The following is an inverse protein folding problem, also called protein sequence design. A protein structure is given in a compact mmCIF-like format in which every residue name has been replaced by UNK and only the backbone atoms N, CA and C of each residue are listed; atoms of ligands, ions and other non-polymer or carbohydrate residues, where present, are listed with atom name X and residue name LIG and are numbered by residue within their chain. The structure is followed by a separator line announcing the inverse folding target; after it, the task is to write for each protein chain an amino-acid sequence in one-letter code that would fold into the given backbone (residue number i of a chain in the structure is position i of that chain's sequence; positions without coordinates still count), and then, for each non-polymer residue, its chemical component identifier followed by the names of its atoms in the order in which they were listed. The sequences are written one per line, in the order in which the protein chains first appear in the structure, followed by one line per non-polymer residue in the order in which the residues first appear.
data_IF_354449225075
#
_entry.id   IF_354449225075
#
_cell.length_a   1.000
_cell.length_b   1.000
_cell.length_c   1.000
_cell.angle_alpha   90.00
_cell.angle_beta   90.00
_cell.angle_gamma   90.00
#
_symmetry.space_group_name_H-M   'P 1'
#
loop_
_entity.id
_entity.type
_entity.pdbx_description
1 polymer ?
#
# COMPACT_ATOMS: atom_id res chain seq x y z
N UNK A 1 -14.01 -8.05 -0.65
CA UNK A 1 -12.57 -8.46 -1.40
C UNK A 1 -13.26 -8.73 -2.36
N UNK A 2 -13.70 -10.15 -2.66
CA UNK A 2 -14.19 -10.17 -4.47
C UNK A 2 -14.43 -8.99 -5.31
N UNK A 3 -15.88 -8.50 -5.13
CA UNK A 3 -16.00 -7.20 -4.94
C UNK A 3 -14.97 -6.43 -5.81
N UNK A 4 -14.14 -5.95 -4.94
CA UNK A 4 -12.80 -5.00 -5.02
C UNK A 4 -12.01 -5.54 -5.82
N UNK A 5 -11.77 -6.73 -6.36
CA UNK A 5 -10.92 -7.64 -7.11
C UNK A 5 -11.19 -7.65 -8.59
N UNK A 6 -12.58 -7.59 -8.13
CA UNK A 6 -13.76 -7.75 -9.57
C UNK A 6 -13.74 -6.01 -9.96
N UNK A 7 -13.91 -4.89 -9.39
CA UNK A 7 -13.39 -3.71 -9.95
C UNK A 7 -12.46 -3.14 -10.41
N UNK A 8 -11.24 -4.05 -10.10
CA UNK A 8 -9.75 -3.88 -10.68
C UNK A 8 -9.99 -4.45 -11.80
N UNK A 9 -10.38 -5.61 -11.58
CA UNK A 9 -9.95 -6.82 -13.18
C UNK A 9 -10.97 -6.10 -14.48
N UNK A 10 -12.27 -5.72 -14.34
CA UNK A 10 -13.27 -4.68 -14.95
C UNK A 10 -12.37 -3.56 -15.25
N UNK A 11 -12.12 -2.83 -14.79
CA UNK A 11 -11.16 -1.39 -14.95
C UNK A 11 -9.80 -1.89 -15.60
N UNK A 12 -8.96 -2.61 -15.03
CA UNK A 12 -7.63 -3.12 -16.19
C UNK A 12 -8.28 -3.14 -17.42
N UNK A 13 -8.66 -4.39 -17.70
CA UNK A 13 -9.93 -4.95 -19.01
C UNK A 13 -10.59 -3.82 -19.66
N UNK A 14 -10.94 -3.19 -19.64
CA UNK A 14 -11.09 -1.83 -19.71
C UNK A 14 -10.46 -1.01 -20.56
N UNK A 15 -9.21 -0.64 -19.89
CA UNK A 15 -8.27 0.14 -20.16
C UNK A 15 -7.09 -0.49 -21.40
N UNK A 16 -6.92 -1.87 -21.02
CA UNK A 16 -6.25 -2.55 -22.00
C UNK A 16 -7.25 -2.80 -23.26
N UNK A 17 -8.16 -3.06 -23.12
CA UNK A 17 -9.22 -2.86 -24.37
C UNK A 17 -9.53 -1.77 -25.14
N UNK A 18 -8.80 -0.27 -24.09
CA UNK A 18 -8.88 1.14 -25.17
C UNK A 18 -7.74 1.10 -25.60
N UNK A 19 -6.83 0.46 -24.81
CA UNK A 19 -5.52 0.66 -25.40
C UNK A 19 -5.48 -0.10 -26.82
N UNK A 20 -5.49 -1.43 -27.03
CA UNK A 20 -5.74 -2.33 -27.64
C UNK A 20 -6.20 -1.58 -29.16
N UNK A 21 -7.51 -0.97 -29.44
CA UNK A 21 -8.42 -0.15 -30.19
C UNK A 21 -7.68 1.09 -30.36
N UNK A 22 -6.86 1.54 -29.68
CA UNK A 22 -5.70 2.89 -30.36
C UNK A 22 -4.69 1.93 -31.06
N UNK A 23 -4.02 1.22 -30.14
CA UNK A 23 -2.90 0.52 -31.08
C UNK A 23 -3.51 0.07 -32.77
N UNK A 24 -4.58 -0.15 -32.47
CA UNK A 24 -5.07 -0.71 -33.99
C UNK A 24 -5.26 0.18 -34.71
N UNK A 25 -5.74 1.21 -34.29
CA UNK A 25 -5.53 2.60 -35.38
C UNK A 25 -4.73 2.90 -35.63
N UNK A 26 -3.21 3.02 -34.57
CA UNK A 26 -1.93 3.94 -35.09
C UNK A 26 -1.52 2.36 -36.22
N UNK A 27 -1.66 1.50 -36.34
CA UNK A 27 -0.99 0.34 -36.65
C UNK A 27 -2.08 0.58 -38.14
N UNK A 28 -3.00 0.73 -38.24
CA UNK A 28 -3.87 0.96 -39.57
C UNK A 28 -3.39 2.30 -39.97
N UNK A 29 -3.16 3.46 -38.96
CA UNK A 29 -2.46 4.71 -39.59
C UNK A 29 -1.52 4.73 -40.61
N UNK A 30 -0.13 4.08 -39.99
CA UNK A 30 0.76 3.49 -40.51
C UNK A 30 1.20 2.97 -41.92
N UNK A 31 0.27 1.67 -41.77
CA UNK A 31 -0.17 0.75 -42.88
C UNK A 31 -0.76 2.01 -43.81
N UNK A 32 -1.67 2.69 -43.72
CA UNK A 32 -2.08 3.30 -44.99
C UNK A 32 -0.57 4.33 -45.67
N UNK A 33 -0.08 4.62 -44.21
CA UNK A 33 1.00 5.85 -45.23
C UNK A 33 2.18 5.01 -45.85
N UNK A 34 2.12 3.42 -46.22
CA UNK A 34 2.95 3.06 -46.90
C UNK A 34 2.40 2.27 -48.16
N UNK A 35 1.02 2.43 -48.47
CA UNK A 35 0.48 2.23 -49.32
C UNK A 35 1.07 2.68 -50.93
N UNK A 36 0.61 1.52 -51.64
CA UNK A 36 1.48 2.16 -52.66
C UNK A 36 3.08 2.41 -52.68
N UNK A 37 3.43 2.00 -51.36
CA UNK A 37 5.15 1.97 -51.62
C UNK A 37 5.96 0.21 -52.21
N UNK A 38 7.05 0.55 -53.03
CA UNK A 38 7.70 -1.11 -53.09
C UNK A 38 7.99 -1.23 -51.71
N UNK A 39 8.62 -2.19 -51.38
CA UNK A 39 8.87 -3.30 -50.46
C UNK A 39 10.49 -2.79 -49.84
N UNK A 40 11.20 -1.99 -50.73
CA UNK A 40 12.46 -1.39 -50.18
C UNK A 40 11.93 -0.05 -50.30
N UNK A 41 11.57 0.62 -49.89
CA UNK A 41 10.80 2.32 -49.77
C UNK A 41 10.47 2.12 -48.32
N UNK A 42 9.03 1.23 -48.39
CA UNK A 42 8.66 0.53 -46.97
C UNK A 42 9.56 0.28 -45.79
N UNK A 43 10.37 -0.12 -46.08
CA UNK A 43 11.65 -0.76 -45.35
C UNK A 43 12.67 0.53 -44.84
N UNK A 44 13.10 1.66 -45.76
CA UNK A 44 13.22 2.55 -45.33
C UNK A 44 12.54 3.67 -44.73
N UNK A 45 11.51 3.81 -44.53
CA UNK A 45 10.07 4.42 -44.14
C UNK A 45 10.08 3.83 -42.57
N UNK A 46 9.74 2.71 -42.43
CA UNK A 46 9.68 2.13 -41.13
C UNK A 46 11.04 1.70 -40.56
N UNK A 47 12.06 1.61 -40.51
CA UNK A 47 13.41 2.09 -40.07
C UNK A 47 13.77 3.57 -39.52
N UNK A 48 13.29 4.85 -40.45
CA UNK A 48 13.41 6.08 -40.29
C UNK A 48 12.29 6.11 -39.20
N UNK A 49 11.12 5.25 -38.80
CA UNK A 49 10.21 5.95 -37.89
C UNK A 49 10.22 5.15 -37.03
N UNK A 50 10.86 4.00 -36.76
CA UNK A 50 11.36 2.92 -35.85
C UNK A 50 11.31 3.45 -34.31
N UNK A 51 12.18 4.29 -34.71
CA UNK A 51 12.11 4.43 -32.85
C UNK A 51 11.35 5.78 -32.22
N UNK A 52 10.97 6.80 -33.30
CA UNK A 52 9.58 7.09 -32.74
C UNK A 52 7.97 6.22 -32.56
N UNK A 53 7.99 5.76 -33.17
CA UNK A 53 6.77 4.51 -32.90
C UNK A 53 7.31 3.85 -31.54
N UNK A 54 8.28 3.21 -31.67
CA UNK A 54 8.92 2.70 -30.15
C UNK A 54 8.43 3.12 -29.28
N UNK A 55 8.64 4.48 -29.34
CA UNK A 55 8.84 5.91 -28.29
C UNK A 55 7.04 5.89 -27.89
N UNK A 56 6.50 6.20 -28.48
CA UNK A 56 4.95 6.08 -28.46
C UNK A 56 4.45 5.24 -28.20
N UNK A 57 4.83 3.72 -28.48
CA UNK A 57 4.07 2.45 -28.09
C UNK A 57 4.21 2.43 -26.69
N UNK A 58 5.37 2.77 -26.22
CA UNK A 58 5.57 2.47 -25.10
C UNK A 58 5.21 3.68 -23.81
N UNK A 59 4.85 4.83 -24.55
CA UNK A 59 4.70 5.71 -23.91
C UNK A 59 2.90 6.11 -23.34
N UNK A 60 2.27 5.45 -24.46
CA UNK A 60 1.20 4.82 -24.23
C UNK A 60 0.82 3.62 -23.46
N UNK A 61 1.69 2.35 -23.42
CA UNK A 61 1.52 1.63 -22.64
C UNK A 61 1.39 1.87 -21.00
N UNK A 62 2.81 2.79 -20.79
CA UNK A 62 2.99 3.38 -20.01
C UNK A 62 2.24 4.16 -19.12
N UNK A 63 1.41 5.18 -19.91
CA UNK A 63 0.19 5.57 -19.61
C UNK A 63 -1.19 5.31 -18.78
N UNK A 64 -1.52 3.76 -19.30
CA UNK A 64 -2.20 2.80 -19.38
C UNK A 64 -2.04 2.02 -17.91
N UNK A 65 -0.56 1.61 -17.71
CA UNK A 65 -0.27 1.33 -16.98
C UNK A 65 -0.02 2.15 -15.58
N UNK A 66 0.04 3.21 -15.54
CA UNK A 66 0.30 4.39 -14.42
C UNK A 66 -1.68 4.32 -13.73
N UNK A 67 -2.60 4.80 -15.34
CA UNK A 67 -4.01 4.39 -14.79
C UNK A 67 -4.73 3.59 -14.04
N UNK A 68 -4.13 2.37 -14.63
CA UNK A 68 -4.64 1.23 -13.67
C UNK A 68 -3.92 1.31 -12.14
N UNK A 69 -2.40 1.57 -12.32
CA UNK A 69 -2.22 1.56 -11.04
C UNK A 69 -2.45 2.99 -10.18
N UNK A 70 -3.12 3.99 -10.38
CA UNK A 70 -3.44 4.77 -9.77
C UNK A 70 -4.69 4.56 -9.41
N UNK A 71 -5.54 3.93 -9.88
CA UNK A 71 -6.66 3.67 -9.65
C UNK A 71 -7.36 2.88 -8.66
N UNK A 72 -5.96 1.82 -8.87
CA UNK A 72 -5.96 0.47 -7.79
C UNK A 72 -5.37 1.26 -6.39
N UNK A 73 -4.77 1.99 -6.29
CA UNK A 73 -3.85 3.20 -4.71
C UNK A 73 -5.27 3.49 -4.47
N UNK A 74 -6.41 4.56 -5.12
CA UNK A 74 -7.40 5.15 -4.74
C UNK A 74 -8.18 4.19 -3.94
N UNK A 75 -8.71 3.24 -5.08
CA UNK A 75 -9.59 1.59 -4.61
C UNK A 75 -9.38 1.73 -3.23
N UNK A 76 -8.19 1.28 -3.17
CA UNK A 76 -7.70 0.40 -1.97
C UNK A 76 -7.42 1.50 -0.68
N UNK A 77 -7.42 2.45 -0.95
CA UNK A 77 -7.53 4.06 0.13
C UNK A 77 -8.54 4.11 0.64
N UNK A 78 -9.98 3.99 -0.82
CA UNK A 78 -11.21 3.88 0.06
C UNK A 78 -11.83 2.83 0.64
N UNK A 79 -11.36 1.66 0.45
CA UNK A 79 -11.94 0.55 1.05
C UNK A 79 -11.16 0.33 2.41
N UNK A 80 -10.03 1.19 2.59
CA UNK A 80 -9.29 1.26 3.75
C UNK A 80 -9.59 2.13 4.86
N UNK A 81 -10.32 3.28 4.08
CA UNK A 81 -10.66 4.68 4.84
C UNK A 81 -11.86 3.81 5.53
N UNK A 82 -12.94 3.46 5.07
CA UNK A 82 -14.03 2.51 5.27
C UNK A 82 -14.06 2.26 5.96
N UNK A 83 -13.13 1.09 6.19
CA UNK A 83 -13.06 0.09 7.24
C UNK A 83 -12.33 0.83 8.51
N UNK A 84 -11.57 1.74 8.38
CA UNK A 84 -11.26 2.44 9.46
C UNK A 84 -13.03 3.17 10.39
N UNK A 85 -13.52 3.73 9.46
CA UNK A 85 -14.74 4.51 9.52
C UNK A 85 -15.76 3.60 10.63
N UNK A 86 -16.13 1.93 10.21
CA UNK A 86 -16.89 1.23 10.43
C UNK A 86 -16.32 0.80 11.71
N UNK A 87 -14.84 0.26 12.41
CA UNK A 87 -14.45 -0.32 12.96
C UNK A 87 -14.55 1.15 14.37
N UNK A 88 -14.25 2.19 14.18
CA UNK A 88 -14.15 3.14 14.97
C UNK A 88 -15.51 3.30 15.17
N UNK A 89 -16.99 3.02 14.32
CA UNK A 89 -18.13 3.33 14.61
C UNK A 89 -18.34 1.71 15.77
N UNK A 90 -18.28 0.94 15.19
CA UNK A 90 -18.41 0.07 15.97
C UNK A 90 -17.73 -0.49 17.61
N UNK A 91 -16.73 0.08 17.66
CA UNK A 91 -15.66 0.58 19.13
C UNK A 91 -16.41 1.32 19.77
N UNK A 92 -17.08 2.16 19.42
CA UNK A 92 -17.94 2.84 20.14
C UNK A 92 -19.15 2.96 20.80
N UNK A 93 -19.74 1.80 19.54
CA UNK A 93 -21.07 1.13 20.05
C UNK A 93 -20.55 0.18 21.23
N UNK A 94 -19.50 -0.65 20.95
CA UNK A 94 -19.60 -1.94 21.84
C UNK A 94 -19.09 -1.18 23.18
N UNK A 95 -18.33 -0.04 23.73
CA UNK A 95 -18.20 0.70 24.91
C UNK A 95 -19.46 1.00 25.52
N UNK A 96 -20.11 0.83 25.28
CA UNK A 96 -22.18 0.63 25.87
C UNK A 96 -21.54 -0.84 27.13
N UNK A 97 -21.15 -1.82 26.81
CA UNK A 97 -20.59 -2.70 28.11
C UNK A 97 -19.32 -2.12 28.48
N UNK A 98 -19.62 -2.45 29.86
CA UNK A 98 -18.30 -2.33 31.08
C UNK A 98 -17.29 -3.08 30.58
N UNK A 99 -17.62 -4.16 30.78
CA UNK A 99 -16.94 -5.71 29.86
C UNK A 99 -15.89 -5.03 28.63
N UNK A 100 -16.74 -4.71 27.38
CA UNK A 100 -15.98 -4.19 26.43
C UNK A 100 -15.02 -3.40 26.62
N UNK A 101 -15.37 -2.12 27.06
CA UNK A 101 -14.56 -0.84 27.37
C UNK A 101 -13.24 -1.33 27.55
N UNK A 102 -13.45 -2.42 29.40
CA UNK A 102 -12.27 -2.62 29.85
C UNK A 102 -11.02 -3.31 29.21
N UNK A 103 -11.70 -3.96 27.87
CA UNK A 103 -10.97 -4.96 27.00
C UNK A 103 -10.20 -4.13 26.23
N UNK A 104 -11.30 -2.93 25.36
CA UNK A 104 -10.70 -1.84 24.78
C UNK A 104 -9.66 -1.47 25.07
N UNK A 105 -9.77 -0.65 26.58
CA UNK A 105 -8.87 -0.25 27.55
C UNK A 105 -7.25 -1.10 27.68
N UNK A 106 -7.47 -2.22 27.30
CA UNK A 106 -6.63 -3.54 27.77
C UNK A 106 -5.24 -3.50 26.40
N UNK A 107 -6.44 -4.12 25.43
CA UNK A 107 -5.56 -4.24 23.56
C UNK A 107 -5.09 -3.10 23.81
N UNK A 108 -5.62 -1.82 23.96
CA UNK A 108 -4.70 -0.47 24.01
C UNK A 108 -3.91 -0.44 24.35
N UNK A 109 -3.37 -0.39 25.53
CA UNK A 109 -2.19 -0.75 26.62
C UNK A 109 -1.45 -2.05 26.07
N UNK A 110 -1.90 -3.01 25.87
CA UNK A 110 -0.70 -4.03 25.03
C UNK A 110 -0.34 -3.91 24.23
N UNK A 111 -0.95 -2.79 23.23
CA UNK A 111 -0.55 -2.24 22.46
C UNK A 111 -0.94 -3.37 20.84
N UNK A 112 -1.96 -4.04 21.08
CA UNK A 112 -2.76 -5.31 20.37
C UNK A 112 -3.77 -4.67 20.10
N UNK A 113 -4.18 -3.46 19.97
CA UNK A 113 -5.13 -3.10 18.97
C UNK A 113 -5.43 -2.88 17.56
N UNK A 114 -6.57 -2.38 17.05
CA UNK A 114 -6.51 -2.92 15.36
C UNK A 114 -5.81 -2.06 14.68
N UNK A 115 -4.95 -1.39 15.09
CA UNK A 115 -3.91 -0.63 14.32
C UNK A 115 -2.62 -0.91 14.36
N UNK A 116 -2.49 -2.14 15.25
CA UNK A 116 -1.09 -2.97 15.14
C UNK A 116 -0.80 -3.37 13.91
N UNK A 117 -1.76 -3.49 13.35
CA UNK A 117 -1.77 -4.12 11.69
C UNK A 117 -1.48 -3.17 10.68
N UNK A 118 -1.87 -1.53 11.04
CA UNK A 118 -1.46 -0.62 9.81
C UNK A 118 -0.01 -0.01 10.59
N UNK A 119 0.22 0.02 12.02
CA UNK A 119 1.49 0.11 11.82
C UNK A 119 2.91 -0.57 11.35
N UNK A 120 2.52 -2.27 11.53
CA UNK A 120 3.30 -2.95 10.67
C UNK A 120 3.40 -2.49 9.23
N UNK A 121 2.55 -2.44 8.39
CA UNK A 121 2.56 -2.57 6.87
C UNK A 121 3.20 -0.82 7.06
N UNK A 122 2.77 0.06 7.58
CA UNK A 122 3.52 1.39 7.09
C UNK A 122 5.28 0.96 7.82
N UNK A 123 5.43 0.30 8.18
CA UNK A 123 7.21 -0.28 8.98
C UNK A 123 7.63 -0.91 7.51
N UNK A 124 6.31 -1.71 7.20
CA UNK A 124 7.25 -2.62 6.21
C UNK A 124 7.22 -2.04 4.91
N UNK A 125 6.26 -1.29 4.39
CA UNK A 125 6.33 0.15 3.19
C UNK A 125 7.47 0.72 3.21
N UNK A 126 7.50 1.73 4.43
CA UNK A 126 9.34 2.11 4.44
C UNK A 126 10.02 1.58 4.68
N UNK A 127 9.88 0.46 5.54
CA UNK A 127 11.61 -0.95 4.93
C UNK A 127 11.65 -0.92 3.29
N UNK A 128 10.97 -1.07 2.85
CA UNK A 128 10.47 -2.27 1.56
C UNK A 128 11.67 -0.48 0.59
N UNK A 129 10.88 0.58 0.71
CA UNK A 129 10.96 1.41 -0.41
C UNK A 129 12.79 2.26 0.20
N UNK A 130 13.45 1.79 1.74
CA UNK A 130 14.87 2.03 1.80
C UNK A 130 15.47 0.91 1.24
N UNK A 131 15.09 -0.64 1.19
CA UNK A 131 15.95 -1.51 0.50
C UNK A 131 15.98 -1.28 -0.65
N UNK A 132 15.00 -0.73 -1.55
CA UNK A 132 14.81 -0.51 -3.00
C UNK A 132 15.66 0.30 -3.90
N UNK A 133 15.89 1.80 -2.39
CA UNK A 133 16.83 2.64 -2.82
C UNK A 133 18.38 1.88 -3.24
N UNK A 134 18.14 1.49 -1.18
CA UNK A 134 20.13 0.66 -1.00
C UNK A 134 20.11 -0.38 -2.88
N UNK A 135 19.54 -1.23 -3.06
CA UNK A 135 19.42 -1.90 -4.08
C UNK A 135 19.37 -1.12 -5.30
N UNK A 136 19.02 -0.46 -5.62
CA UNK A 136 18.98 0.61 -6.97
C UNK A 136 20.82 1.34 -6.52
N UNK A 137 21.02 2.36 -5.91
CA UNK A 137 22.47 2.70 -5.60
C UNK A 137 23.56 1.62 -5.57
N UNK A 138 23.28 0.20 -4.59
CA UNK A 138 24.68 -0.47 -5.11
C UNK A 138 24.27 -0.94 -6.70
N UNK A 139 23.60 -1.23 -7.83
CA UNK A 139 23.30 -1.25 -8.81
C UNK A 139 23.96 -0.20 -9.72
N UNK A 140 23.58 1.08 -9.25
CA UNK A 140 24.41 2.37 -9.88
C UNK A 140 26.28 2.56 -10.03
N UNK A 141 26.36 2.22 -8.28
CA UNK A 141 27.41 1.81 -8.03
C UNK A 141 28.15 0.80 -9.08
N UNK A 142 27.98 -0.22 -8.91
CA UNK A 142 28.34 -1.33 -9.61
C UNK A 142 28.47 -0.87 -11.48
N UNK A 143 27.41 -0.12 -12.14
CA UNK A 143 27.51 0.23 -13.19
C UNK A 143 28.58 1.29 -13.80
N UNK A 144 28.57 1.94 -12.71
CA UNK A 144 29.36 2.86 -12.52
C UNK A 144 30.97 2.71 -12.25
N UNK A 145 31.49 1.60 -11.73
CA UNK A 145 32.66 1.12 -11.60
C UNK A 145 32.90 0.30 -13.28
N UNK A 146 31.86 -0.72 -13.90
CA UNK A 146 32.00 -0.86 -15.02
C UNK A 146 32.53 -0.30 -16.24
N UNK A 147 31.78 1.15 -15.92
CA UNK A 147 32.23 2.25 -16.86
C UNK A 147 33.66 2.73 -16.79
N UNK A 148 34.12 2.95 -15.71
CA UNK A 148 35.14 3.64 -14.80
C UNK A 148 36.05 2.49 -15.50
N UNK A 149 36.29 1.26 -15.11
CA UNK A 149 37.47 0.37 -15.19
C UNK A 149 37.38 -0.75 -15.90
N UNK A 150 38.12 -0.86 -17.14
CA UNK A 150 38.87 -1.93 -17.99
C UNK A 150 38.17 -3.23 -17.79
N UNK A 151 37.95 -3.95 -19.45
CA UNK A 151 37.76 -5.52 -19.74
C UNK A 151 38.94 -6.22 -19.07
N UNK A 152 39.51 -5.88 -18.25
CA UNK A 152 40.81 -6.47 -17.58
C UNK A 152 40.35 -7.39 -16.37
N UNK A 153 39.64 -7.97 -15.77
CA UNK A 153 38.98 -8.82 -14.86
C UNK A 153 37.68 -9.85 -15.36
N UNK A 154 37.29 -9.97 -16.44
CA UNK A 154 36.41 -11.36 -16.41
C UNK A 154 36.05 -12.85 -15.51
N UNK A 155 37.44 -12.38 -14.57
CA UNK A 155 37.85 -13.52 -13.66
C UNK A 155 37.67 -13.42 -12.81
N UNK A 156 37.06 -11.98 -11.82
CA UNK A 156 37.03 -12.20 -10.15
C UNK A 156 35.92 -12.38 -9.98
N UNK A 157 36.28 -13.74 -8.64
CA UNK A 157 34.98 -13.93 -7.93
C UNK A 157 34.08 -12.92 -7.66
N UNK A 158 33.03 -12.60 -7.48
CA UNK A 158 32.26 -11.90 -6.71
C UNK A 158 32.37 -11.30 -5.52
N UNK A 159 32.92 -10.21 -5.79
CA UNK A 159 33.24 -9.61 -4.49
C UNK A 159 32.27 -9.94 -2.70
N UNK A 160 32.57 -10.92 -2.18
CA UNK A 160 31.72 -10.82 -1.02
C UNK A 160 30.77 -9.40 -1.00
N UNK A 161 29.47 -9.95 -1.13
CA UNK A 161 28.30 -8.54 -0.86
C UNK A 161 28.51 -8.67 0.28
N UNK A 162 28.99 -7.30 0.97
CA UNK A 162 29.00 -6.19 1.52
C UNK A 162 27.53 -6.17 2.97
N UNK A 163 26.71 -7.46 3.22
CA UNK A 163 25.90 -7.28 3.90
C UNK A 163 25.81 -6.40 4.99
N UNK A 164 27.04 -5.52 5.52
CA UNK A 164 27.25 -4.66 6.92
C UNK A 164 25.73 -3.58 6.75
N UNK A 165 26.21 -3.08 4.92
CA UNK A 165 25.26 -1.85 5.01
C UNK A 165 23.49 -2.37 4.48
N UNK A 166 23.59 -3.05 4.92
CA UNK A 166 22.42 -3.93 4.49
C UNK A 166 20.83 -3.42 5.68
N UNK A 167 20.09 -2.48 5.20
CA UNK A 167 18.90 -1.77 5.85
C UNK A 167 18.06 -3.13 6.55
N UNK A 168 18.32 -2.76 8.32
CA UNK A 168 18.02 -3.25 9.22
C UNK A 168 16.44 -3.76 9.52
N UNK A 169 15.38 -4.44 9.31
CA UNK A 169 13.86 -3.92 9.77
C UNK A 169 13.80 -4.03 11.01
N UNK A 170 13.21 -2.55 11.44
CA UNK A 170 12.83 -2.62 13.05
C UNK A 170 11.34 -2.70 13.03
N UNK A 171 11.24 -3.28 14.25
CA UNK A 171 9.55 -3.26 14.33
C UNK A 171 8.99 -2.14 15.14
N UNK A 172 7.98 -1.36 14.76
CA UNK A 172 7.33 -0.52 15.05
C UNK A 172 7.21 -1.09 16.43
N UNK A 173 7.87 0.88 17.04
CA UNK A 173 7.56 0.57 18.93
C UNK A 173 6.53 1.15 18.94
N UNK A 174 5.95 0.90 20.32
CA UNK A 174 4.81 1.88 21.10
C UNK A 174 5.43 1.89 22.01
N UNK A 175 5.12 3.86 22.16
CA UNK A 175 5.49 4.08 23.58
C UNK A 175 4.60 4.17 24.32
N UNK A 176 4.50 4.28 25.92
CA UNK A 176 3.46 4.37 26.81
C UNK A 176 2.17 4.91 26.69
N UNK A 177 2.76 6.42 25.88
CA UNK A 177 1.92 7.95 25.71
C UNK A 177 0.74 7.34 24.49
N UNK A 178 1.48 6.39 23.45
CA UNK A 178 0.24 6.53 22.63
C UNK A 178 -0.37 5.53 22.84
N UNK A 179 -0.41 3.95 23.92
CA UNK A 179 -1.20 3.00 24.51
C UNK A 179 -2.11 3.69 26.11
N UNK A 180 -1.66 4.68 26.19
CA UNK A 180 -2.57 5.55 27.46
C UNK A 180 -3.40 6.26 26.82
N UNK A 181 -2.96 7.48 25.46
CA UNK A 181 -4.09 8.99 25.51
C UNK A 181 -5.45 8.09 24.98
N UNK A 182 -5.55 7.05 23.75
CA UNK A 182 -6.90 6.36 23.42
C UNK A 182 -7.27 5.85 24.00
N UNK A 183 -7.02 5.39 25.46
CA UNK A 183 -7.34 4.50 26.68
C UNK A 183 -8.12 5.65 27.71
N UNK A 184 -7.75 6.70 27.91
CA UNK A 184 -8.68 7.59 28.63
C UNK A 184 -10.23 7.82 28.47
N UNK A 185 -10.71 7.61 27.31
CA UNK A 185 -11.70 7.59 27.40
C UNK A 185 -12.30 6.68 27.90
N UNK A 186 -11.72 4.93 27.70
CA UNK A 186 -12.54 4.20 28.33
C UNK A 186 -12.61 3.68 30.04
N UNK A 187 -10.97 4.28 30.31
CA UNK A 187 -11.41 4.54 32.11
C UNK A 187 -12.17 5.79 32.40
N UNK A 188 -12.37 6.64 31.71
CA UNK A 188 -13.70 7.43 32.61
C UNK A 188 -14.68 6.97 32.19
N UNK A 189 -15.04 6.09 31.11
CA UNK A 189 -16.55 5.22 31.04
C UNK A 189 -16.63 4.27 32.05
N UNK A 190 -15.54 3.20 32.38
CA UNK A 190 -15.56 2.58 33.42
C UNK A 190 -15.67 3.33 35.11
N UNK A 191 -15.00 4.46 35.05
CA UNK A 191 -15.51 5.32 36.37
C UNK A 191 -16.78 5.23 36.04
N UNK A 192 -17.69 5.90 35.35
CA UNK A 192 -19.00 6.14 35.69
C UNK A 192 -20.08 4.69 36.01
N UNK A 193 -19.45 3.89 35.27
CA UNK A 193 -19.82 2.25 35.37
C UNK A 193 -20.01 1.52 36.98
N UNK A 194 -18.98 2.20 37.34
CA UNK A 194 -18.63 1.79 38.77
C UNK A 194 -19.40 2.95 39.80
N UNK A 195 -19.46 4.11 39.66
CA UNK A 195 -19.88 4.88 40.09
C UNK A 195 -21.62 4.80 40.55
N UNK A 196 -21.83 4.01 38.82
CA UNK A 196 -23.52 3.86 38.87
C UNK A 196 -23.80 2.86 39.26
N UNK A 197 -22.99 1.40 39.37
CA UNK A 197 -23.23 0.29 39.93
C UNK A 197 -23.15 0.48 41.51
N UNK A 198 -22.21 1.23 42.20
CA UNK A 198 -22.12 1.25 43.36
C UNK A 198 -23.26 2.02 43.83
N UNK A 199 -23.65 3.05 43.46
CA UNK A 199 -25.06 4.04 43.79
C UNK A 199 -26.12 3.24 43.71
N UNK A 200 -26.14 2.19 42.46
CA UNK A 200 -27.58 1.21 42.59
C UNK A 200 -27.53 -0.16 43.53
N UNK A 201 -26.38 -0.55 43.44
CA UNK A 201 -25.99 -1.19 44.68
C UNK A 201 -26.55 -0.60 46.42
N UNK A 202 -26.17 0.58 46.38
CA UNK A 202 -26.59 1.41 47.80
C UNK A 202 -27.56 1.72 48.32
N UNK A 203 -28.35 2.07 46.83
CA UNK A 203 -29.92 2.62 47.20
C UNK A 203 -30.79 1.17 47.14
N UNK A 204 -30.47 0.27 46.92
CA UNK A 204 -30.69 -1.19 46.66
C UNK A 204 -30.75 -1.33 48.18
N UNK A 205 -29.29 -1.64 48.70
CA UNK A 205 -29.38 -1.64 50.62
C UNK A 205 -30.38 -1.11 51.42
N UNK A 206 -30.31 0.40 50.96
CA UNK A 206 -31.20 1.22 51.61
C UNK A 206 -32.73 0.75 51.53
N UNK A 207 -33.10 0.33 50.61
CA UNK A 207 -34.27 -0.41 50.12
C UNK A 207 -34.79 -1.68 50.86
N UNK A 208 -33.82 -2.78 51.15
CA UNK A 208 -33.74 -3.96 51.61
C UNK A 208 -34.29 -3.66 53.15
N UNK A 209 -35.63 -4.08 53.13
CA UNK A 209 -35.83 -4.20 54.94
C UNK A 209 -35.16 -5.53 55.18
N UNK A 210 -34.34 -5.50 56.37
CA UNK A 210 -34.06 -6.76 57.52
C UNK A 210 -35.39 -6.96 58.03
N UNK A 211 -36.46 -8.08 57.66
CA UNK A 211 -37.51 -8.38 58.39
C UNK A 211 -37.51 -9.93 58.27
#
# INVERSE_FOLDING_TARGET
IAEIESQKDRYSTDKWDEYRRLRSRMWEERSAATEGMTPDERSAYNDQNREAWVAEDNDSRQAVLDEISDFERQLNEDLRNQKAQQERLAFNLSRVSPSSAYQLAAMNLAGTHTSLKERYEASMEAYRAAFSEFVNDQRNKERLERMRGNDRNRNQEPERLDLSELPRYEAPGHTFSEAVAPSIFDFGLLGIFSVVAFAGAFLSFLRYDVR
#
